data_IF_943568681497
#
_entry.id   IF_943568681497
#
_cell.length_a   1.000
_cell.length_b   1.000
_cell.length_c   1.000
_cell.angle_alpha   90.00
_cell.angle_beta   90.00
_cell.angle_gamma   90.00
#
_symmetry.space_group_name_H-M   'P 1'
#
loop_
_entity.id
_entity.type
_entity.pdbx_description
1 polymer ?
#
# COMPACT_ATOMS: atom_id res chain seq x y z
N UNK A 1 -13.26 9.82 9.53
CA UNK A 1 -12.48 8.38 10.29
C UNK A 1 -11.24 7.61 9.35
N UNK A 2 -9.94 8.58 9.33
CA UNK A 2 -9.00 7.94 7.89
C UNK A 2 -7.80 7.56 8.51
N UNK A 3 -8.24 7.27 10.01
CA UNK A 3 -6.70 7.32 10.88
C UNK A 3 -6.37 5.52 11.01
N UNK A 4 -7.75 4.77 10.60
CA UNK A 4 -7.63 3.01 11.06
C UNK A 4 -6.55 2.55 9.55
N UNK A 5 -6.85 3.00 8.37
CA UNK A 5 -6.33 2.36 7.17
C UNK A 5 -4.83 2.44 7.00
N UNK A 6 -4.54 3.83 7.19
CA UNK A 6 -2.81 3.96 7.88
C UNK A 6 -2.22 3.16 8.66
N UNK A 7 -2.75 3.14 9.80
CA UNK A 7 -2.26 2.23 10.97
C UNK A 7 -2.36 0.98 10.31
N UNK A 8 -3.37 0.40 9.66
CA UNK A 8 -3.07 -1.44 9.59
C UNK A 8 -2.02 -1.31 8.30
N UNK A 9 -1.92 -0.35 7.75
CA UNK A 9 -0.77 -0.22 6.51
C UNK A 9 0.99 -0.27 7.20
N UNK A 10 1.14 0.83 8.01
CA UNK A 10 2.32 0.78 9.28
C UNK A 10 2.08 -0.37 9.56
N UNK A 11 1.19 -1.02 10.30
CA UNK A 11 1.72 -2.13 11.28
C UNK A 11 2.09 -3.27 9.92
N UNK A 12 1.57 -3.46 9.10
CA UNK A 12 1.49 -4.82 8.03
C UNK A 12 3.13 -4.65 7.58
N UNK A 13 3.74 -3.28 7.22
CA UNK A 13 4.86 -2.83 6.56
C UNK A 13 5.83 -3.51 8.09
N UNK A 14 5.52 -3.09 8.71
CA UNK A 14 6.64 -3.03 10.43
C UNK A 14 6.53 -5.19 10.24
N UNK A 15 5.51 -5.37 10.15
CA UNK A 15 5.70 -6.99 10.34
C UNK A 15 6.36 -7.73 9.06
N UNK A 16 5.89 -7.08 7.70
CA UNK A 16 6.79 -7.61 6.39
C UNK A 16 8.77 -7.36 6.88
N UNK A 17 8.59 -6.32 7.50
CA UNK A 17 10.43 -6.03 8.19
C UNK A 17 10.61 -6.97 8.94
N UNK A 18 9.87 -7.33 9.77
CA UNK A 18 10.52 -8.38 10.93
C UNK A 18 10.26 -9.84 10.14
N UNK A 19 9.59 -10.20 9.28
CA UNK A 19 9.56 -11.12 8.61
C UNK A 19 11.29 -11.41 7.73
N UNK A 20 11.68 -9.95 7.26
CA UNK A 20 12.57 -10.37 6.33
C UNK A 20 13.96 -10.05 7.27
N UNK A 21 13.82 -9.76 8.15
CA UNK A 21 14.96 -9.49 9.38
C UNK A 21 15.30 -10.93 9.99
N UNK A 22 13.99 -11.76 10.37
CA UNK A 22 14.21 -12.78 10.60
C UNK A 22 14.59 -14.28 9.51
N UNK A 23 14.19 -13.74 8.24
CA UNK A 23 14.71 -15.14 7.39
C UNK A 23 16.38 -14.47 7.08
N UNK A 24 16.31 -13.51 7.08
CA UNK A 24 17.85 -13.21 7.24
C UNK A 24 18.93 -13.30 8.47
N UNK A 25 18.00 -14.12 9.52
CA UNK A 25 19.05 -14.26 10.79
C UNK A 25 18.81 -16.03 10.45
N UNK A 26 19.68 -16.71 9.83
CA UNK A 26 20.46 -18.21 10.06
C UNK A 26 19.74 -18.73 11.68
N UNK A 27 18.64 -18.53 12.19
CA UNK A 27 18.34 -18.74 13.62
C UNK A 27 17.26 -20.15 13.18
N UNK A 28 16.41 -19.60 12.24
CA UNK A 28 14.85 -20.71 12.04
C UNK A 28 15.51 -21.75 11.24
N UNK A 29 14.46 -22.92 11.94
CA UNK A 29 14.14 -23.91 10.76
C UNK A 29 14.09 -23.88 9.75
N UNK A 30 14.53 -25.10 8.45
CA UNK A 30 13.70 -24.56 6.94
C UNK A 30 12.17 -24.60 7.14
N UNK A 31 11.41 -25.46 7.78
CA UNK A 31 10.00 -25.40 7.47
C UNK A 31 9.44 -23.86 7.82
N UNK A 32 10.12 -23.65 9.07
CA UNK A 32 10.02 -21.80 9.79
C UNK A 32 10.18 -20.62 8.95
N UNK A 33 11.52 -21.02 8.40
CA UNK A 33 11.42 -20.09 7.12
C UNK A 33 10.93 -20.28 6.16
N UNK A 34 10.12 -21.44 5.09
CA UNK A 34 9.03 -21.39 4.42
C UNK A 34 7.79 -20.97 4.89
N UNK A 35 7.46 -20.65 5.85
CA UNK A 35 5.96 -20.42 6.44
C UNK A 35 6.38 -18.72 6.42
N UNK A 36 7.30 -18.35 7.06
CA UNK A 36 7.94 -17.03 6.91
C UNK A 36 7.82 -16.60 5.33
N UNK A 37 8.47 -16.84 4.97
CA UNK A 37 8.66 -16.93 3.24
C UNK A 37 7.02 -16.39 2.09
N UNK A 38 6.23 -17.29 2.88
CA UNK A 38 4.95 -17.43 2.23
C UNK A 38 4.17 -16.12 2.82
N UNK A 39 4.32 -16.27 3.71
CA UNK A 39 3.46 -14.70 4.91
C UNK A 39 4.06 -13.71 4.25
N UNK A 40 5.25 -13.55 3.81
CA UNK A 40 6.24 -12.28 2.93
C UNK A 40 5.59 -12.25 1.98
N UNK A 41 5.13 -13.03 1.17
CA UNK A 41 4.62 -13.34 -0.21
C UNK A 41 3.15 -12.54 -0.12
N UNK A 42 2.67 -12.92 0.47
CA UNK A 42 1.60 -12.47 0.76
C UNK A 42 1.07 -10.82 1.24
N UNK A 43 2.14 -10.74 2.45
CA UNK A 43 1.97 -9.50 3.07
C UNK A 43 2.67 -8.37 2.13
N UNK A 44 3.35 -8.42 1.18
CA UNK A 44 4.10 -8.04 0.41
C UNK A 44 3.13 -7.75 -0.89
N UNK A 45 2.47 -8.86 -1.42
CA UNK A 45 0.94 -8.28 -2.34
C UNK A 45 0.20 -7.23 -1.66
N UNK A 46 -0.25 -7.80 -0.65
CA UNK A 46 -1.61 -6.81 -0.06
C UNK A 46 -1.14 -4.97 0.48
N UNK A 47 0.41 -4.89 0.75
CA UNK A 47 1.22 -3.13 0.67
C UNK A 47 1.02 -2.67 -0.77
N UNK A 48 1.13 -3.67 -1.95
CA UNK A 48 1.03 -3.28 -3.11
C UNK A 48 -0.23 -2.62 -3.77
N UNK A 49 -1.52 -3.91 -3.39
CA UNK A 49 -2.69 -3.56 -3.74
C UNK A 49 -3.36 -2.17 -2.87
N UNK A 50 -2.73 -2.04 -1.83
CA UNK A 50 -3.20 -0.82 -1.02
C UNK A 50 -2.43 0.27 -1.53
N UNK A 51 -1.28 0.45 -2.25
CA UNK A 51 -0.77 1.57 -2.74
C UNK A 51 -1.27 1.84 -3.75
N UNK A 52 -1.22 0.85 -4.79
CA UNK A 52 -2.47 0.67 -6.54
C UNK A 52 -3.83 1.43 -6.30
N UNK A 53 -4.21 1.30 -5.18
CA UNK A 53 -5.83 1.91 -4.47
C UNK A 53 -5.67 3.05 -4.31
N UNK A 54 -4.71 3.58 -3.41
CA UNK A 54 -4.51 4.64 -2.98
C UNK A 54 -4.27 5.81 -4.16
N UNK A 55 -3.42 5.13 -5.60
CA UNK A 55 -2.75 6.26 -6.70
C UNK A 55 -4.10 5.98 -7.51
N UNK A 56 -5.07 4.94 -7.79
CA UNK A 56 -6.09 5.27 -8.66
C UNK A 56 -6.92 6.17 -7.89
N UNK A 57 -7.06 6.23 -6.17
CA UNK A 57 -7.94 7.80 -5.92
C UNK A 57 -7.45 8.76 -6.03
N UNK A 58 -6.21 9.11 -6.21
CA UNK A 58 -5.35 10.45 -6.18
C UNK A 58 -5.46 10.46 -7.66
N UNK A 59 -5.72 10.14 -8.93
CA UNK A 59 -5.51 9.94 -9.85
C UNK A 59 -7.01 10.36 -10.28
N UNK A 60 -7.95 9.89 -9.15
CA UNK A 60 -9.40 10.12 -9.50
C UNK A 60 -9.95 11.71 -9.71
N UNK A 61 -9.36 11.73 -8.35
CA UNK A 61 -8.87 13.63 -7.34
C UNK A 61 -8.75 14.24 -8.24
N UNK A 62 -7.45 14.00 -8.98
CA UNK A 62 -6.97 15.08 -9.88
C UNK A 62 -7.30 15.40 -11.06
N UNK A 63 -8.19 13.92 -11.92
CA UNK A 63 -9.14 14.25 -12.73
C UNK A 63 -10.31 14.95 -12.54
N UNK A 64 -10.91 14.93 -11.49
CA UNK A 64 -12.59 15.21 -11.11
C UNK A 64 -12.08 16.89 -10.81
N UNK A 65 -10.53 17.01 -10.18
CA UNK A 65 -10.22 18.85 -10.08
C UNK A 65 -9.87 19.42 -11.11
N UNK A 66 -9.66 18.92 -12.71
CA UNK A 66 -9.15 19.29 -13.47
C UNK A 66 -10.82 19.62 -14.70
N UNK A 67 -11.56 18.35 -14.21
CA UNK A 67 -12.88 18.71 -15.09
C UNK A 67 -13.53 19.82 -14.11
N UNK A 68 -13.55 20.54 -13.16
CA UNK A 68 -13.91 21.51 -12.12
C UNK A 68 -13.30 22.93 -13.09
N UNK A 69 -11.86 22.61 -12.77
CA UNK A 69 -11.33 23.67 -13.53
C UNK A 69 -11.81 24.21 -15.07
N UNK A 70 -11.86 23.15 -16.29
CA UNK A 70 -12.54 23.74 -17.25
C UNK A 70 -14.05 24.40 -17.24
N UNK A 71 -14.84 24.13 -16.39
CA UNK A 71 -16.23 24.42 -16.47
C UNK A 71 -15.65 25.71 -16.12
N UNK A 72 -14.87 26.51 -15.31
CA UNK A 72 -15.10 28.15 -15.16
C UNK A 72 -14.20 29.32 -16.33
N UNK A 73 -13.77 28.27 -17.00
CA UNK A 73 -12.97 29.24 -18.43
C UNK A 73 -13.78 29.09 -19.83
N UNK A 74 -14.97 28.94 -19.93
CA UNK A 74 -16.04 28.69 -21.33
C UNK A 74 -16.82 29.85 -20.97
N UNK A 75 -16.87 30.96 -20.04
CA UNK A 75 -17.83 31.90 -20.67
C UNK A 75 -17.31 33.46 -20.59
N UNK A 76 -16.42 33.52 -21.29
CA UNK A 76 -15.94 35.03 -21.49
C UNK A 76 -16.29 35.00 -23.61
N UNK A 77 -17.22 35.43 -24.14
CA UNK A 77 -17.53 35.84 -25.53
C UNK A 77 -16.39 37.52 -25.23
#
# INVERSE_FOLDING_TARGET
MTKDKSFVFEDAMKELETIVSTLESESESLEKSMELFEKGIELSQSLRDHLDSAEQRIEILMNESKDKIKIDKTDEE
#
